data_IF_497230152138
#
_entry.id   IF_497230152138
#
_cell.length_a   1.000
_cell.length_b   1.000
_cell.length_c   1.000
_cell.angle_alpha   90.00
_cell.angle_beta   90.00
_cell.angle_gamma   90.00
#
_symmetry.space_group_name_H-M   'P 1'
#
loop_
_entity.id
_entity.type
_entity.pdbx_description
1 polymer ?
#
# COMPACT_ATOMS: atom_id res chain seq x y z
N UNK A 1 32.14 13.45 -15.29
CA UNK A 1 31.19 13.89 -14.44
C UNK A 1 29.77 13.47 -15.38
N UNK A 2 29.22 12.89 -14.74
CA UNK A 2 27.68 12.51 -15.54
C UNK A 2 26.84 13.67 -15.60
N UNK A 3 26.90 14.07 -16.54
CA UNK A 3 25.66 15.34 -16.37
C UNK A 3 24.36 14.62 -16.73
N UNK A 4 23.40 15.38 -15.79
CA UNK A 4 22.40 15.09 -15.73
C UNK A 4 21.40 15.60 -16.39
N UNK A 5 21.24 14.68 -17.67
CA UNK A 5 20.49 15.32 -19.32
C UNK A 5 19.28 15.13 -18.53
N UNK A 6 18.23 15.80 -18.89
CA UNK A 6 16.89 15.98 -18.30
C UNK A 6 16.15 15.26 -16.90
N UNK A 7 15.89 16.17 -16.41
CA UNK A 7 15.34 16.38 -14.91
C UNK A 7 14.05 16.13 -15.02
N UNK A 8 13.34 15.35 -16.48
CA UNK A 8 12.24 15.10 -16.59
C UNK A 8 11.34 13.85 -16.22
N UNK A 9 11.70 14.06 -14.72
CA UNK A 9 11.17 13.06 -14.11
C UNK A 9 9.55 12.82 -14.43
N UNK A 10 9.41 12.00 -15.26
CA UNK A 10 8.00 11.05 -14.99
C UNK A 10 8.19 10.19 -13.42
N UNK A 11 7.12 10.63 -13.28
CA UNK A 11 6.33 10.25 -11.55
C UNK A 11 6.43 8.90 -11.70
N UNK A 12 7.05 8.30 -11.04
CA UNK A 12 7.16 6.95 -11.24
C UNK A 12 5.91 6.58 -9.87
N UNK A 13 5.16 5.17 -10.32
CA UNK A 13 4.48 4.49 -9.29
C UNK A 13 4.90 3.71 -8.89
N UNK A 14 4.79 3.24 -7.45
CA UNK A 14 4.81 2.70 -6.46
C UNK A 14 5.47 0.64 -7.13
N UNK A 15 4.18 0.75 -8.11
CA UNK A 15 4.31 -0.80 -8.27
C UNK A 15 5.22 -0.65 -9.39
N UNK A 16 5.25 -0.06 -10.18
CA UNK A 16 6.48 -0.06 -11.08
C UNK A 16 7.78 0.02 -10.97
N UNK A 17 7.68 0.57 -10.01
CA UNK A 17 9.31 0.53 -8.55
C UNK A 17 9.58 -0.79 -8.51
N UNK A 18 8.20 -1.49 -7.76
CA UNK A 18 7.99 -2.74 -7.25
C UNK A 18 8.26 -3.91 -8.57
N UNK A 19 8.13 -3.80 -9.82
CA UNK A 19 8.25 -4.65 -10.42
C UNK A 19 9.59 -4.63 -11.37
N UNK A 20 10.26 -3.08 -11.52
CA UNK A 20 11.19 -3.55 -11.85
C UNK A 20 12.42 -4.08 -10.61
N UNK A 21 12.23 -3.55 -9.25
CA UNK A 21 12.91 -4.30 -8.53
C UNK A 21 12.89 -5.77 -7.97
N UNK A 22 11.76 -6.81 -8.85
CA UNK A 22 11.23 -8.05 -8.93
C UNK A 22 12.18 -8.48 -10.38
N UNK A 23 12.35 -7.72 -11.21
CA UNK A 23 12.74 -8.12 -12.61
C UNK A 23 14.55 -8.08 -12.54
N UNK A 24 14.56 -6.93 -11.98
CA UNK A 24 16.21 -6.80 -11.58
C UNK A 24 16.69 -8.29 -10.59
N UNK A 25 15.94 -8.89 -9.48
CA UNK A 25 16.63 -9.86 -8.66
C UNK A 25 16.31 -11.34 -9.39
N UNK A 26 15.45 -11.38 -10.48
CA UNK A 26 15.20 -12.76 -11.40
C UNK A 26 16.48 -12.15 -12.74
N UNK A 27 16.80 -11.41 -13.11
CA UNK A 27 17.86 -11.23 -13.63
C UNK A 27 19.23 -11.78 -12.90
N UNK A 28 19.22 -11.10 -11.88
CA UNK A 28 20.61 -11.50 -11.08
C UNK A 28 21.06 -13.46 -10.38
N UNK A 29 19.38 -13.84 -10.35
CA UNK A 29 19.30 -15.24 -9.98
C UNK A 29 19.93 -15.83 -10.82
N UNK A 30 19.33 -15.57 -11.83
CA UNK A 30 19.43 -15.59 -13.83
C UNK A 30 21.12 -15.65 -14.13
N UNK A 31 21.74 -14.89 -13.87
CA UNK A 31 22.97 -14.49 -13.66
C UNK A 31 24.36 -15.71 -12.67
N UNK A 32 23.24 -15.83 -11.72
CA UNK A 32 24.21 -16.47 -10.73
C UNK A 32 23.89 -18.15 -11.11
N UNK A 33 23.03 -18.42 -11.59
CA UNK A 33 22.42 -20.17 -11.67
C UNK A 33 23.50 -19.91 -13.24
N UNK A 34 23.41 -19.64 -13.93
CA UNK A 34 24.63 -19.32 -15.47
C UNK A 34 26.05 -19.10 -15.03
N UNK A 35 26.46 -18.50 -14.44
CA UNK A 35 28.20 -18.24 -14.06
C UNK A 35 28.78 -19.57 -13.34
N UNK A 36 27.86 -19.91 -12.61
CA UNK A 36 28.56 -20.71 -11.27
C UNK A 36 29.01 -20.25 -9.80
N UNK A 37 29.22 -20.38 -9.06
CA UNK A 37 30.03 -19.61 -7.79
C UNK A 37 31.31 -18.74 -8.11
N UNK A 38 31.63 -18.72 -9.19
CA UNK A 38 32.68 -17.37 -9.95
C UNK A 38 32.12 -15.84 -9.51
N UNK A 39 32.45 -15.59 -8.77
CA UNK A 39 32.27 -14.29 -7.44
C UNK A 39 32.51 -12.85 -8.91
N UNK A 40 31.42 -12.02 -8.92
CA UNK A 40 31.49 -10.64 -9.42
C UNK A 40 32.02 -10.11 -8.30
N UNK A 41 33.17 -9.71 -8.46
CA UNK A 41 33.78 -8.35 -7.75
C UNK A 41 32.96 -7.46 -7.16
N UNK A 42 33.48 -7.83 -6.07
CA UNK A 42 32.59 -6.87 -5.15
C UNK A 42 32.56 -6.16 -4.91
N UNK A 43 32.77 -4.89 -5.79
CA UNK A 43 32.93 -3.17 -5.66
C UNK A 43 31.84 -2.83 -4.16
N UNK A 44 32.43 -2.27 -3.38
CA UNK A 44 31.61 -1.75 -2.30
C UNK A 44 30.34 -1.03 -2.71
N UNK A 45 30.57 -0.36 -3.93
CA UNK A 45 28.85 0.21 -4.13
C UNK A 45 27.97 -0.38 -4.79
N UNK A 46 27.85 -1.94 -4.79
CA UNK A 46 27.11 -3.11 -5.25
C UNK A 46 26.04 -3.33 -3.42
N UNK A 47 27.48 -3.63 -2.45
CA UNK A 47 26.91 -3.79 -1.75
C UNK A 47 25.56 -2.50 -1.24
N UNK A 48 25.91 -1.13 -1.18
CA UNK A 48 25.03 -0.57 -0.72
C UNK A 48 23.75 -0.70 -2.05
N UNK A 49 23.80 -0.55 -2.65
CA UNK A 49 23.16 -1.12 -3.84
C UNK A 49 21.99 -1.77 -3.52
N UNK A 50 22.57 -2.86 -3.13
CA UNK A 50 22.09 -4.41 -3.07
C UNK A 50 21.45 -4.20 -1.93
N UNK A 51 21.66 -3.42 -0.63
CA UNK A 51 20.87 -2.46 0.55
C UNK A 51 19.78 -2.53 0.15
N UNK A 52 20.03 -1.00 -0.32
CA UNK A 52 18.69 -0.35 -0.82
C UNK A 52 17.96 -0.67 -1.54
N UNK A 53 18.01 -1.53 -2.68
CA UNK A 53 17.26 -2.28 -3.57
C UNK A 53 16.49 -3.10 -2.05
N UNK A 54 16.87 -3.92 -1.80
CA UNK A 54 16.51 -4.54 -1.04
C UNK A 54 15.47 -3.87 0.62
N UNK A 55 15.78 -2.45 0.69
CA UNK A 55 14.83 -1.52 1.73
C UNK A 55 13.80 -1.01 1.19
N UNK A 56 14.32 -0.09 -0.23
CA UNK A 56 13.29 0.16 -0.59
C UNK A 56 11.75 -1.25 -1.17
N UNK A 57 12.18 -2.40 -1.80
CA UNK A 57 11.32 -3.85 -2.08
C UNK A 57 10.64 -3.81 -0.95
N UNK A 58 11.31 -3.65 0.04
CA UNK A 58 10.76 -4.10 1.28
C UNK A 58 9.37 -3.04 1.60
N UNK A 59 9.61 -1.92 1.49
CA UNK A 59 8.64 -0.84 1.58
C UNK A 59 7.74 -0.98 0.88
N UNK A 60 8.04 -1.03 -0.74
CA UNK A 60 6.90 -1.31 -1.55
C UNK A 60 6.47 -2.25 -1.41
N UNK A 61 6.64 -3.52 -1.25
CA UNK A 61 5.96 -4.83 -1.09
C UNK A 61 4.91 -4.68 0.15
N UNK A 62 4.92 -3.24 0.99
CA UNK A 62 3.89 -3.27 2.19
C UNK A 62 3.08 -2.23 1.92
N UNK A 63 3.19 -1.23 0.79
CA UNK A 63 2.32 -0.32 0.49
C UNK A 63 0.89 -1.19 -0.37
N UNK A 64 -0.46 -0.77 -0.06
CA UNK A 64 -1.13 -0.83 -1.13
C UNK A 64 -0.85 -0.86 -2.66
N UNK A 65 -0.77 -0.11 -2.98
CA UNK A 65 0.18 -0.46 -4.24
C UNK A 65 1.18 -1.37 -4.82
N UNK A 66 1.47 -2.06 -3.74
CA UNK A 66 2.93 -3.06 -3.72
C UNK A 66 2.20 -4.44 -4.66
N UNK A 67 0.73 -4.68 -5.05
CA UNK A 67 0.47 -5.81 -5.48
C UNK A 67 -0.41 -5.44 -6.59
N UNK A 68 -0.45 -4.30 -6.87
CA UNK A 68 -1.36 -3.69 -9.04
C UNK A 68 -0.08 -4.03 -9.34
N UNK A 69 -0.57 -4.30 -10.63
CA UNK A 69 0.54 -4.29 -11.92
C UNK A 69 0.66 -2.76 -12.30
N UNK A 70 1.97 -2.72 -12.90
CA UNK A 70 1.73 -1.29 -13.83
C UNK A 70 0.87 -0.76 -14.77
N UNK A 71 0.23 -2.13 -15.30
CA UNK A 71 -0.68 -1.57 -16.41
C UNK A 71 -2.09 -1.26 -15.64
N UNK A 72 -2.40 -1.92 -14.90
CA UNK A 72 -3.66 -1.22 -13.99
C UNK A 72 -3.49 0.01 -13.51
N UNK A 73 -2.68 0.17 -13.11
CA UNK A 73 -1.92 1.45 -12.45
C UNK A 73 -1.76 2.55 -13.18
N UNK A 74 -1.40 2.54 -15.06
CA UNK A 74 -1.67 3.32 -15.33
C UNK A 74 -2.87 3.27 -16.16
N UNK A 75 -3.62 2.28 -16.38
CA UNK A 75 -5.10 2.70 -17.13
C UNK A 75 -5.75 3.62 -15.85
N UNK A 76 -5.83 3.34 -14.66
CA UNK A 76 -6.21 4.34 -13.21
C UNK A 76 -5.59 5.92 -13.48
N UNK A 77 -4.51 5.87 -13.80
CA UNK A 77 -3.85 7.47 -14.47
C UNK A 77 -4.50 7.72 -15.33
N UNK A 78 -4.87 7.21 -16.71
CA UNK A 78 -4.90 7.71 -17.88
C UNK A 78 -6.69 8.12 -17.45
N UNK A 79 -7.48 7.05 -16.77
CA UNK A 79 -9.02 7.62 -16.25
C UNK A 79 -8.47 8.91 -15.41
N UNK A 80 -7.86 8.88 -14.13
CA UNK A 80 -7.97 9.82 -13.91
C UNK A 80 -7.53 11.24 -14.77
N UNK A 81 -6.71 10.83 -15.96
CA UNK A 81 -6.05 12.44 -16.71
C UNK A 81 -7.41 12.50 -17.67
N UNK A 82 -8.67 12.19 -17.70
CA UNK A 82 -9.40 12.30 -18.67
C UNK A 82 -9.68 11.49 -20.26
N UNK A 83 -9.10 10.56 -19.89
CA UNK A 83 -8.59 9.67 -21.00
C UNK A 83 -9.79 8.82 -21.37
N UNK A 84 -10.73 9.10 -21.85
CA UNK A 84 -12.20 8.54 -22.67
C UNK A 84 -11.67 7.06 -23.08
N UNK A 85 -11.05 7.00 -23.77
CA UNK A 85 -10.86 5.90 -24.65
C UNK A 85 -10.30 4.49 -23.74
N UNK A 86 -9.05 4.72 -23.01
CA UNK A 86 -8.96 4.22 -21.64
C UNK A 86 -10.31 3.87 -20.60
N UNK A 87 -10.98 4.96 -20.07
CA UNK A 87 -12.15 4.43 -19.79
C UNK A 87 -12.93 3.45 -20.17
N UNK A 88 -13.21 3.60 -21.46
CA UNK A 88 -14.31 3.10 -21.93
C UNK A 88 -13.86 1.64 -21.84
N UNK A 89 -12.66 1.31 -22.21
CA UNK A 89 -11.77 -0.15 -22.69
C UNK A 89 -11.85 -0.80 -20.99
N UNK A 90 -11.15 0.19 -20.13
CA UNK A 90 -11.50 -0.37 -18.65
C UNK A 90 -12.84 -0.67 -17.98
N UNK A 91 -13.97 0.06 -18.35
CA UNK A 91 -15.32 -0.02 -18.04
C UNK A 91 -15.93 -1.28 -18.72
N UNK A 92 -15.37 -1.69 -19.87
CA UNK A 92 -15.86 -2.54 -20.30
C UNK A 92 -15.29 -4.02 -19.98
N UNK A 93 -13.77 -4.42 -19.85
CA UNK A 93 -13.21 -4.96 -18.80
C UNK A 93 -14.31 -5.64 -17.75
N UNK A 94 -14.31 -4.41 -16.78
CA UNK A 94 -15.43 -4.79 -15.31
C UNK A 94 -16.51 -5.29 -15.94
N UNK A 95 -17.56 -4.85 -16.72
CA UNK A 95 -18.77 -5.10 -17.75
C UNK A 95 -18.27 -7.02 -17.84
N UNK A 96 -17.35 -7.33 -18.56
CA UNK A 96 -17.15 -7.97 -19.06
C UNK A 96 -16.59 -9.12 -18.10
N UNK A 97 -16.20 -8.93 -16.15
CA UNK A 97 -15.54 -10.03 -15.49
C UNK A 97 -16.96 -10.31 -14.69
N UNK A 98 -16.51 -11.13 -14.11
CA UNK A 98 -17.24 -12.37 -13.62
C UNK A 98 -16.91 -12.44 -12.09
N UNK A 99 -17.88 -11.73 -10.98
CA UNK A 99 -19.44 -11.28 -11.43
C UNK A 99 -19.00 -9.88 -11.90
N UNK A 100 -20.25 -9.54 -12.78
CA UNK A 100 -19.73 -7.82 -13.50
C UNK A 100 -19.66 -6.53 -12.29
N UNK A 101 -18.88 -5.80 -12.22
CA UNK A 101 -19.15 -4.40 -11.74
C UNK A 101 -19.35 -3.96 -12.30
N UNK A 102 -20.85 -3.60 -12.61
CA UNK A 102 -21.42 -2.24 -13.59
C UNK A 102 -21.20 -0.95 -13.10
N UNK A 103 -21.51 -1.04 -11.27
CA UNK A 103 -21.06 0.27 -10.65
C UNK A 103 -20.02 0.66 -10.71
N UNK A 104 -19.00 -0.07 -10.58
CA UNK A 104 -17.12 0.02 -11.15
C UNK A 104 -17.08 1.10 -12.59
N UNK A 105 -17.69 0.38 -13.26
CA UNK A 105 -17.26 0.43 -15.05
C UNK A 105 -18.42 2.09 -14.89
N UNK A 106 -19.59 1.99 -14.47
CA UNK A 106 -19.77 3.61 -14.08
C UNK A 106 -19.27 4.51 -13.83
N UNK A 107 -19.04 4.44 -12.91
CA UNK A 107 -17.62 4.96 -11.61
C UNK A 107 -16.28 5.47 -12.69
N UNK A 108 -15.77 4.72 -13.23
CA UNK A 108 -14.93 4.81 -14.08
C UNK A 108 -15.17 5.93 -15.44
N UNK A 109 -15.94 5.45 -16.19
CA UNK A 109 -16.72 6.39 -17.12
C UNK A 109 -16.65 7.69 -16.79
N UNK A 110 -17.53 8.04 -15.41
CA UNK A 110 -17.94 9.38 -14.86
C UNK A 110 -16.86 9.80 -14.80
N UNK A 111 -15.79 9.16 -13.79
CA UNK A 111 -14.85 9.87 -13.74
C UNK A 111 -14.10 10.36 -14.69
N UNK A 112 -13.63 9.39 -15.62
CA UNK A 112 -12.98 10.22 -16.45
C UNK A 112 -13.36 11.77 -17.61
N UNK A 113 -14.81 11.56 -17.48
CA UNK A 113 -15.81 12.83 -18.01
C UNK A 113 -15.52 13.84 -17.45
N UNK A 114 -15.69 13.79 -16.14
CA UNK A 114 -15.79 15.12 -15.16
C UNK A 114 -14.31 15.57 -14.98
N UNK A 115 -13.01 14.66 -15.10
CA UNK A 115 -11.70 14.83 -14.48
C UNK A 115 -11.21 15.86 -15.33
N UNK A 116 -11.57 16.35 -16.63
CA UNK A 116 -10.93 17.54 -16.91
C UNK A 116 -11.26 18.67 -16.09
N UNK A 117 -12.57 18.90 -15.96
CA UNK A 117 -13.08 19.57 -15.20
C UNK A 117 -12.65 19.99 -14.02
N UNK A 118 -12.20 19.07 -13.35
CA UNK A 118 -11.80 19.40 -11.75
C UNK A 118 -10.37 19.27 -11.90
N UNK A 119 -9.68 19.13 -12.91
CA UNK A 119 -8.16 19.61 -12.83
C UNK A 119 -7.15 19.09 -12.24
N UNK A 120 -7.06 17.51 -11.94
CA UNK A 120 -6.53 17.16 -11.16
C UNK A 120 -4.55 16.97 -11.39
N UNK A 121 -4.44 17.70 -11.03
CA UNK A 121 -2.83 17.82 -11.35
C UNK A 121 -2.27 16.49 -11.10
N UNK A 122 -0.96 16.01 -11.69
CA UNK A 122 -0.12 15.08 -11.50
C UNK A 122 0.09 13.99 -9.69
N UNK A 123 0.18 15.02 -8.68
CA UNK A 123 0.45 14.91 -7.61
C UNK A 123 -0.27 14.22 -7.54
N UNK A 124 -1.62 14.57 -7.47
CA UNK A 124 -2.86 14.05 -7.02
C UNK A 124 -3.47 12.71 -7.60
N UNK A 125 -3.54 12.59 -8.53
CA UNK A 125 -3.46 11.20 -10.06
C UNK A 125 -2.31 10.29 -9.24
N UNK A 126 -1.11 10.63 -9.23
CA UNK A 126 0.01 9.55 -8.55
C UNK A 126 -0.47 9.07 -7.45
N UNK A 127 -0.87 10.26 -6.59
CA UNK A 127 -1.40 9.76 -4.54
C UNK A 127 -2.65 8.50 -5.02
N UNK A 128 -3.07 9.03 -5.45
CA UNK A 128 -4.43 8.24 -5.85
C UNK A 128 -4.46 6.77 -6.09
N UNK A 129 -3.76 6.58 -6.80
CA UNK A 129 -3.23 5.74 -7.33
C UNK A 129 -2.15 4.53 -6.58
N UNK A 130 -1.37 5.32 -5.89
CA UNK A 130 -0.36 4.71 -4.73
C UNK A 130 -0.86 4.29 -3.50
N UNK A 131 -1.42 5.34 -3.00
CA UNK A 131 -2.52 4.82 -1.74
C UNK A 131 -3.06 3.86 -2.36
N UNK A 132 -3.74 3.37 -3.27
CA UNK A 132 -5.01 3.15 -3.65
C UNK A 132 -6.10 3.19 -2.99
N UNK A 133 -6.67 4.47 -2.59
CA UNK A 133 -7.50 4.95 -2.22
C UNK A 133 -8.83 4.28 -1.95
N UNK A 134 -9.00 3.19 -0.44
CA UNK A 134 -10.19 2.43 -0.52
C UNK A 134 -11.01 3.41 0.23
N UNK A 135 -11.27 4.41 0.75
CA UNK A 135 -11.49 4.99 1.65
C UNK A 135 -12.31 6.60 0.78
N UNK A 136 -13.37 7.21 1.38
CA UNK A 136 -13.32 8.51 0.62
C UNK A 136 -12.51 9.96 2.23
N UNK A 137 -12.19 9.29 2.79
CA UNK A 137 -11.51 9.65 4.06
C UNK A 137 -9.61 10.21 3.36
N UNK A 138 -9.85 9.02 2.83
CA UNK A 138 -8.47 8.88 1.83
C UNK A 138 -8.12 9.81 0.85
N UNK A 139 -9.49 9.56 0.21
CA UNK A 139 -10.04 10.56 -1.06
C UNK A 139 -9.84 12.06 -0.68
N UNK A 140 -10.11 12.43 0.48
CA UNK A 140 -9.79 14.02 0.92
C UNK A 140 -8.64 14.61 1.57
N UNK A 141 -7.82 13.40 1.81
CA UNK A 141 -6.73 13.70 2.01
C UNK A 141 -6.06 14.32 1.03
N UNK A 142 -5.94 13.35 -0.08
CA UNK A 142 -5.33 13.78 -1.41
C UNK A 142 -6.07 14.78 -2.13
N UNK A 143 -7.07 15.05 -2.12
CA UNK A 143 -8.37 15.81 -3.26
C UNK A 143 -8.88 17.20 -2.33
N UNK A 144 -8.45 16.85 -0.74
CA UNK A 144 -8.53 17.91 -0.04
C UNK A 144 -8.85 19.83 -0.21
N UNK A 145 -7.67 19.90 -1.43
CA UNK A 145 -7.71 21.45 -2.24
C UNK A 145 -8.57 21.67 -3.46
N UNK A 146 -9.34 20.50 -3.91
CA UNK A 146 -9.67 20.84 -5.05
C UNK A 146 -11.35 20.10 -4.46
N UNK A 147 -11.37 19.84 -3.41
CA UNK A 147 -13.13 19.66 -2.83
C UNK A 147 -14.23 20.89 -3.00
N UNK A 148 -13.51 21.97 -3.37
CA UNK A 148 -14.55 23.12 -3.49
C UNK A 148 -14.66 23.30 -5.32
N UNK A 149 -14.19 22.62 -5.65
CA UNK A 149 -14.54 22.57 -6.83
C UNK A 149 -14.93 21.06 -7.62
N UNK A 150 -14.81 20.24 -6.97
CA UNK A 150 -15.38 19.09 -7.11
C UNK A 150 -16.89 18.30 -6.50
N UNK A 151 -16.94 18.82 -5.35
CA UNK A 151 -17.94 18.94 -4.05
C UNK A 151 -17.51 17.35 -4.13
N UNK A 152 -18.36 16.98 -2.49
CA UNK A 152 -17.86 15.51 -1.86
C UNK A 152 -18.15 14.41 -2.78
N UNK A 153 -19.43 14.72 -4.52
CA UNK A 153 -19.13 13.38 -4.81
C UNK A 153 -18.47 13.35 -5.78
N UNK A 154 -17.54 14.29 -6.06
CA UNK A 154 -16.34 14.43 -7.11
C UNK A 154 -15.14 13.43 -6.53
N UNK A 155 -14.84 13.55 -5.11
CA UNK A 155 -14.22 12.76 -4.37
C UNK A 155 -14.36 11.72 -4.42
N UNK A 156 -15.90 10.90 -3.82
CA UNK A 156 -16.44 9.96 -4.17
C UNK A 156 -16.50 9.24 -5.23
N UNK A 157 -16.78 9.99 -6.34
CA UNK A 157 -16.41 9.60 -7.88
C UNK A 157 -14.94 9.07 -7.81
N UNK A 158 -13.96 9.72 -7.90
CA UNK A 158 -12.73 9.68 -7.88
C UNK A 158 -12.40 8.50 -7.53
N UNK A 159 -12.63 8.03 -6.15
CA UNK A 159 -12.30 6.85 -4.94
C UNK A 159 -13.06 5.70 -5.65
N UNK A 160 -14.16 5.92 -6.02
CA UNK A 160 -14.88 4.57 -6.54
C UNK A 160 -14.42 4.25 -7.89
N UNK A 161 -13.65 5.00 -8.44
CA UNK A 161 -13.25 4.82 -9.91
C UNK A 161 -11.73 4.23 -9.57
N UNK A 162 -11.17 4.05 -8.62
CA UNK A 162 -9.64 3.90 -8.11
C UNK A 162 -9.92 2.24 -8.08
N UNK A 163 -11.05 2.46 -6.67
CA UNK A 163 -11.19 0.95 -6.42
C UNK A 163 -11.38 -0.18 -7.27
N UNK A 164 -12.26 0.85 -8.62
CA UNK A 164 -12.88 -0.49 -9.20
C UNK A 164 -11.60 -0.78 -10.50
N UNK A 165 -10.65 -0.53 -10.76
CA UNK A 165 -9.61 -0.44 -11.35
C UNK A 165 -8.87 -0.89 -10.25
N UNK A 166 -8.25 -0.93 -9.36
CA UNK A 166 -7.58 -1.12 -8.16
C UNK A 166 -7.88 -1.96 -7.28
N UNK A 167 -8.84 -3.23 -7.51
CA UNK A 167 -9.70 -3.87 -6.33
C UNK A 167 -8.72 -4.29 -5.12
N UNK A 168 -9.53 -3.69 -3.86
CA UNK A 168 -8.46 -4.21 -2.95
C UNK A 168 -7.79 -5.29 -2.36
N UNK A 169 -6.70 -5.55 -2.02
CA UNK A 169 -5.83 -6.41 -2.03
C UNK A 169 -6.66 -7.56 -1.09
N UNK A 170 -6.76 -8.65 -1.62
CA UNK A 170 -6.95 -9.85 -0.63
C UNK A 170 -6.47 -9.58 1.26
N UNK A 171 -7.58 -9.25 1.84
CA UNK A 171 -7.45 -9.09 3.34
C UNK A 171 -6.42 -9.32 3.91
N UNK A 172 -5.23 -10.10 4.07
CA UNK A 172 -4.45 -10.52 4.31
C UNK A 172 -3.06 -9.11 4.62
N UNK A 173 -3.60 -7.93 3.93
CA UNK A 173 -2.80 -6.21 4.21
C UNK A 173 -3.71 -5.92 5.52
N UNK A 174 -4.44 -6.33 6.29
CA UNK A 174 -4.69 -5.89 7.98
C UNK A 174 -4.57 -7.23 8.93
N UNK A 175 -3.69 -7.55 9.34
CA UNK A 175 -3.09 -7.65 10.36
C UNK A 175 -2.06 -7.05 11.18
N UNK A 176 -2.20 -6.17 11.94
CA UNK A 176 -1.37 -5.42 13.13
C UNK A 176 -0.96 -7.04 14.21
N UNK A 177 -0.31 -7.29 14.04
CA UNK A 177 0.24 -8.62 14.84
C UNK A 177 -0.69 -9.01 15.85
N UNK A 178 -1.14 -10.12 16.41
CA UNK A 178 -1.40 -10.68 17.51
C UNK A 178 -2.56 -10.54 18.12
N UNK A 179 -3.90 -11.54 17.44
CA UNK A 179 -4.87 -11.32 18.62
C UNK A 179 -5.47 -12.87 18.45
N UNK A 180 -4.30 -13.64 19.36
CA UNK A 180 -5.32 -15.00 19.89
C UNK A 180 -5.92 -14.66 20.69
N UNK A 181 -7.30 -14.93 19.84
CA UNK A 181 -8.55 -14.99 20.65
C UNK A 181 -9.38 -16.30 20.13
N UNK A 182 -9.17 -17.42 20.70
CA UNK A 182 -9.81 -19.07 20.66
C UNK A 182 -11.40 -18.71 19.47
N UNK A 183 -10.89 -19.97 18.56
CA UNK A 183 -11.96 -20.29 17.93
C UNK A 183 -13.27 -20.54 18.90
N UNK A 184 -14.60 -19.70 19.04
CA UNK A 184 -15.75 -19.87 19.49
C UNK A 184 -16.72 -20.42 18.29
N UNK A 185 -17.31 -21.52 18.52
CA UNK A 185 -18.31 -22.37 17.42
C UNK A 185 -19.71 -21.40 17.80
N UNK A 186 -20.60 -21.36 17.21
CA UNK A 186 -21.78 -20.91 17.18
C UNK A 186 -22.74 -21.19 18.22
N UNK A 187 -23.23 -20.56 18.86
CA UNK A 187 -24.38 -20.71 20.03
C UNK A 187 -25.26 -19.86 19.56
N UNK A 188 -26.37 -20.89 18.99
CA UNK A 188 -28.13 -19.91 18.84
C UNK A 188 -28.77 -20.54 20.43
N UNK A 189 -29.38 -19.05 20.51
CA UNK A 189 -30.50 -19.01 21.30
C UNK A 189 -30.74 -18.15 22.38
N UNK A 190 -32.37 -17.88 22.70
CA UNK A 190 -32.02 -17.22 24.04
C UNK A 190 -32.08 -18.00 25.56
N UNK A 191 -31.90 -17.37 26.95
CA UNK A 191 -32.44 -17.28 27.92
C UNK A 191 -31.58 -18.00 29.18
N UNK A 192 -31.83 -17.19 30.38
CA UNK A 192 -31.17 -17.62 31.89
C UNK A 192 -30.20 -17.31 32.33
N UNK A 193 -30.05 -16.05 33.17
CA UNK A 193 -28.85 -16.47 34.26
C UNK A 193 -29.26 -17.56 35.14
N UNK A 194 -28.12 -17.65 35.61
CA UNK A 194 -27.90 -18.32 36.91
C UNK A 194 -26.47 -17.57 37.26
N UNK A 195 -26.54 -17.58 38.80
CA UNK A 195 -25.34 -16.85 39.76
C UNK A 195 -24.37 -17.55 40.16
N UNK A 196 -23.45 -17.06 40.96
CA UNK A 196 -22.03 -17.36 41.00
C UNK A 196 -21.93 -19.04 42.05
N UNK A 197 -21.09 -20.10 41.30
CA UNK A 197 -20.50 -21.36 41.92
C UNK A 197 -19.21 -20.80 42.25
N UNK A 198 -18.12 -21.30 43.26
CA UNK A 198 -17.05 -21.14 43.71
C UNK A 198 -16.58 -22.19 43.45
N UNK A 199 -15.42 -22.67 43.58
CA UNK A 199 -14.51 -23.86 43.84
C UNK A 199 -13.71 -24.53 42.83
N UNK A 200 -12.70 -24.76 42.83
CA UNK A 200 -11.94 -25.93 41.80
C UNK A 200 -10.72 -25.72 42.00
N UNK A 201 -9.78 -26.23 42.85
CA UNK A 201 -7.91 -26.52 42.25
C UNK A 201 -7.85 -27.05 41.38
N UNK A 202 -6.63 -27.12 40.62
CA UNK A 202 -6.28 -28.15 39.81
C UNK A 202 -4.45 -27.44 39.23
N UNK A 203 -3.62 -27.35 40.67
CA UNK A 203 -2.01 -27.28 39.76
C UNK A 203 -1.62 -28.45 38.85
N UNK A 204 -0.78 -27.95 37.46
CA UNK A 204 0.61 -28.56 37.13
C UNK A 204 0.78 -27.07 36.04
N UNK A 205 1.62 -26.93 36.07
CA UNK A 205 3.17 -27.10 36.30
C UNK A 205 4.77 -26.91 35.41
N UNK A 206 5.21 -26.04 35.35
CA UNK A 206 6.12 -25.86 34.63
C UNK A 206 6.30 -25.37 32.96
N UNK A 207 6.92 -24.29 32.41
CA UNK A 207 8.05 -23.20 33.33
C UNK A 207 8.48 -21.95 32.47
N UNK A 208 8.68 -21.09 33.72
CA UNK A 208 9.04 -19.91 32.82
C UNK A 208 10.41 -20.01 33.27
N UNK A 209 11.36 -19.82 31.63
CA UNK A 209 12.18 -19.32 31.45
C UNK A 209 12.45 -17.94 31.53
N UNK A 210 12.44 -17.21 32.71
CA UNK A 210 13.07 -15.70 32.64
C UNK A 210 14.58 -15.90 32.24
N UNK A 211 15.30 -14.54 31.42
CA UNK A 211 16.30 -14.44 30.93
C UNK A 211 16.26 -12.47 31.20
N UNK A 212 16.55 -12.15 32.36
CA UNK A 212 16.97 -10.98 32.68
C UNK A 212 18.55 -10.76 32.02
N UNK A 213 18.86 -9.84 31.25
CA UNK A 213 19.83 -9.05 30.99
C UNK A 213 19.69 -7.72 30.88
N UNK A 214 20.50 -7.22 31.90
CA UNK A 214 20.29 -5.99 32.33
C UNK A 214 21.10 -5.03 31.68
N UNK A 215 20.85 -3.98 31.16
CA UNK A 215 22.07 -3.18 30.97
C UNK A 215 21.15 -1.59 31.44
N UNK A 216 21.11 -0.90 31.95
CA UNK A 216 21.23 0.53 32.57
C UNK A 216 22.01 1.03 31.81
N UNK A 217 22.09 2.25 31.35
CA UNK A 217 22.55 3.07 30.65
C UNK A 217 21.76 4.34 30.87
N UNK A 218 22.61 5.48 31.31
CA UNK A 218 21.27 6.48 31.90
C UNK A 218 21.73 7.78 30.62
N UNK A 219 20.67 8.50 30.37
CA UNK A 219 20.69 9.93 30.62
C UNK A 219 22.06 10.66 29.81
N UNK A 220 21.73 11.23 28.99
CA UNK A 220 22.08 12.77 28.96
C UNK A 220 21.27 13.77 27.58
N UNK A 221 20.30 14.56 28.94
CA UNK A 221 19.47 15.75 28.10
C UNK A 221 20.76 16.70 28.25
N UNK A 222 21.02 17.89 27.26
CA UNK A 222 21.86 18.69 27.18
C UNK A 222 20.19 19.80 26.31
N UNK A 223 20.01 20.11 27.22
CA UNK A 223 18.78 21.74 26.83
C UNK A 223 20.07 22.97 27.26
N UNK A 224 20.39 23.20 26.08
CA UNK A 224 20.79 24.98 25.93
C UNK A 224 20.25 25.76 25.57
N UNK A 225 19.10 25.96 25.89
CA UNK A 225 18.86 27.46 25.32
C UNK A 225 19.09 28.46 26.75
N UNK A 226 19.47 29.72 26.02
CA UNK A 226 19.89 30.93 26.88
C UNK A 226 19.59 31.99 25.76
N UNK A 227 18.52 32.76 25.51
CA UNK A 227 17.98 34.02 25.25
C UNK A 227 19.46 35.08 25.17
N UNK A 228 19.42 35.71 24.75
CA UNK A 228 19.48 37.83 24.93
C UNK A 228 21.09 38.04 25.50
N UNK A 229 21.60 38.90 25.48
CA UNK A 229 21.39 40.39 24.30
C UNK A 229 22.63 40.08 23.26
#
# INVERSE_FOLDING_TARGET
MAECLDTAVTALLNCEVAEFLADRRAARKESQATMGRTRPGHHLRGKEARWLESKVRHYVRRLPSGSVSSSQARTALAVLSGDMSAALSAADDLRAATPPDLEGAEAVERCAREAIGWQLGDAQRVQLVNLRCVSDVEGYLVLGSLVERMGDDGVALCVRAVRALLPPPPVSFHSPAGSAAGAGAPVDGPGVLPGPAVGGSGSRGRSVRFRESGRASSASSAASSTRGD
#
